data_IF_602301840571
#
_entry.id   IF_602301840571
#
_cell.length_a   1.000
_cell.length_b   1.000
_cell.length_c   1.000
_cell.angle_alpha   90.00
_cell.angle_beta   90.00
_cell.angle_gamma   90.00
#
_symmetry.space_group_name_H-M   'P 1'
#
loop_
_entity.id
_entity.type
_entity.pdbx_description
1 polymer ?
#
# COMPACT_ATOMS: atom_id res chain seq x y z
N UNK A 1 -51.68 39.32 -8.60
CA UNK A 1 -52.48 38.38 -9.04
C UNK A 1 -51.90 37.04 -9.38
N UNK A 2 -52.02 36.24 -8.02
CA UNK A 2 -52.79 34.61 -8.04
C UNK A 2 -51.86 33.63 -8.59
N UNK A 3 -51.52 32.61 -8.68
CA UNK A 3 -52.04 31.85 -7.68
C UNK A 3 -50.90 30.70 -7.01
N UNK A 4 -50.69 30.14 -5.48
CA UNK A 4 -49.63 29.65 -4.93
C UNK A 4 -51.14 28.44 -5.10
N UNK A 5 -49.96 27.17 -5.49
CA UNK A 5 -50.01 25.62 -5.66
C UNK A 5 -48.97 24.57 -5.01
N UNK A 6 -49.84 24.48 -3.40
CA UNK A 6 -48.75 23.22 -2.82
C UNK A 6 -49.61 22.24 -3.07
N UNK A 7 -48.26 21.20 -3.09
CA UNK A 7 -48.11 19.84 -3.87
C UNK A 7 -47.84 19.25 -2.69
N UNK A 8 -48.47 18.98 -1.52
CA UNK A 8 -47.91 18.01 -0.39
C UNK A 8 -47.30 16.71 -0.72
N UNK A 9 -46.07 16.22 -0.43
CA UNK A 9 -45.42 15.18 -0.41
C UNK A 9 -45.68 14.53 0.93
N UNK A 10 -46.63 13.24 0.66
CA UNK A 10 -46.53 12.67 2.19
C UNK A 10 -45.40 12.08 2.30
N UNK A 11 -45.16 11.87 3.43
CA UNK A 11 -43.82 11.11 4.27
C UNK A 11 -43.96 9.48 4.06
N UNK A 12 -43.08 9.16 3.93
CA UNK A 12 -42.70 7.79 3.69
C UNK A 12 -41.66 7.44 5.03
N UNK A 13 -42.20 6.69 6.02
CA UNK A 13 -41.61 6.14 7.51
C UNK A 13 -40.99 5.33 6.80
N UNK A 14 -39.83 4.80 7.04
CA UNK A 14 -39.18 3.89 6.91
C UNK A 14 -38.86 3.71 8.17
N UNK A 15 -39.84 2.20 8.92
CA UNK A 15 -39.53 1.54 10.52
C UNK A 15 -38.16 0.76 10.14
N UNK A 16 -37.43 0.50 11.22
CA UNK A 16 -36.81 -0.18 11.47
C UNK A 16 -36.72 -1.48 11.44
N UNK A 17 -35.46 -1.98 10.56
CA UNK A 17 -35.56 -3.45 10.33
C UNK A 17 -35.29 -4.19 11.50
N UNK A 18 -36.35 -5.53 11.19
CA UNK A 18 -35.96 -6.29 12.36
C UNK A 18 -34.78 -7.28 12.82
N UNK A 19 -34.03 -7.31 14.32
CA UNK A 19 -33.36 -8.42 14.20
C UNK A 19 -33.27 -9.50 13.89
N UNK A 20 -32.46 -10.30 13.47
CA UNK A 20 -32.60 -12.02 13.84
C UNK A 20 -32.75 -12.52 15.49
N UNK A 21 -33.90 -13.32 15.41
CA UNK A 21 -33.47 -14.38 16.43
C UNK A 21 -33.42 -15.01 16.39
N UNK A 22 -32.32 -15.27 17.31
CA UNK A 22 -31.87 -16.61 17.69
C UNK A 22 -33.07 -17.38 18.64
N UNK A 23 -33.27 -18.58 17.24
CA UNK A 23 -33.95 -19.77 18.13
C UNK A 23 -32.92 -20.33 18.70
N UNK A 24 -33.40 -20.79 20.27
CA UNK A 24 -32.91 -21.93 20.97
C UNK A 24 -33.60 -23.01 20.53
N UNK A 25 -33.27 -24.24 20.27
CA UNK A 25 -33.29 -25.36 20.70
C UNK A 25 -32.37 -26.52 19.66
N UNK A 26 -31.63 -27.00 20.41
CA UNK A 26 -31.66 -28.70 20.94
C UNK A 26 -30.28 -29.30 21.51
N UNK A 27 -30.36 -29.55 22.79
CA UNK A 27 -29.27 -30.39 23.30
C UNK A 27 -29.36 -31.84 22.85
N UNK A 28 -28.39 -32.32 21.88
CA UNK A 28 -28.22 -33.62 22.02
C UNK A 28 -26.49 -33.98 22.92
N UNK A 29 -26.64 -34.50 24.00
CA UNK A 29 -25.23 -34.97 24.37
C UNK A 29 -24.05 -36.08 23.89
N UNK A 30 -23.45 -35.87 23.98
CA UNK A 30 -22.06 -37.30 24.09
C UNK A 30 -21.16 -36.88 23.28
N UNK A 31 -19.53 -36.67 24.04
CA UNK A 31 -18.19 -36.79 23.16
C UNK A 31 -17.17 -36.66 23.93
N UNK A 32 -16.78 -36.49 25.34
CA UNK A 32 -15.18 -35.94 25.77
C UNK A 32 -14.46 -36.64 24.76
N UNK A 33 -13.69 -35.12 24.22
CA UNK A 33 -12.46 -35.48 23.21
C UNK A 33 -11.93 -34.39 23.49
N UNK A 34 -10.78 -34.54 24.67
CA UNK A 34 -9.41 -33.80 24.52
C UNK A 34 -8.91 -33.33 23.26
N UNK A 35 -8.94 -32.69 22.99
CA UNK A 35 -8.17 -31.88 21.54
C UNK A 35 -7.04 -30.81 22.06
N UNK A 36 -6.35 -31.57 22.50
CA UNK A 36 -5.07 -30.62 22.42
C UNK A 36 -4.32 -29.52 21.52
N UNK A 37 -4.88 -28.20 22.26
CA UNK A 37 -4.35 -26.89 21.34
C UNK A 37 -3.13 -27.23 20.49
N UNK A 38 -3.89 -27.37 19.18
CA UNK A 38 -2.55 -27.25 18.24
C UNK A 38 -2.93 -25.77 18.53
N UNK A 39 -1.48 -25.32 18.74
CA UNK A 39 -1.18 -23.75 18.59
C UNK A 39 -1.06 -23.79 16.84
N UNK A 40 -2.08 -22.65 16.69
CA UNK A 40 -1.87 -22.59 15.19
C UNK A 40 -0.46 -21.47 14.92
N UNK A 41 0.72 -22.43 14.70
CA UNK A 41 2.29 -21.89 13.82
C UNK A 41 1.21 -21.04 13.17
N UNK A 42 1.36 -19.55 13.36
CA UNK A 42 0.92 -18.36 12.27
C UNK A 42 2.32 -18.91 10.92
N UNK A 43 1.89 -19.38 10.03
CA UNK A 43 2.92 -19.66 8.93
C UNK A 43 3.08 -18.12 8.82
N UNK A 44 4.33 -17.56 9.33
CA UNK A 44 4.75 -15.80 8.95
C UNK A 44 3.91 -16.22 7.23
N UNK A 45 2.63 -15.27 7.10
CA UNK A 45 2.09 -15.11 5.72
C UNK A 45 3.71 -14.54 5.18
N UNK A 46 4.03 -14.80 4.19
CA UNK A 46 5.04 -14.10 3.32
C UNK A 46 4.54 -12.55 3.10
N UNK A 47 5.16 -11.64 4.10
CA UNK A 47 5.13 -10.53 3.81
C UNK A 47 4.93 -9.67 2.56
N UNK A 48 5.98 -10.42 2.06
CA UNK A 48 6.45 -9.89 0.29
C UNK A 48 5.17 -10.13 -0.68
N UNK A 49 4.46 -11.09 -0.29
CA UNK A 49 3.85 -12.08 -1.48
C UNK A 49 2.97 -10.61 -1.91
N UNK A 50 2.37 -9.36 -1.41
CA UNK A 50 1.95 -8.10 -1.98
C UNK A 50 2.51 -7.63 -3.18
N UNK A 51 3.82 -7.69 -3.01
CA UNK A 51 4.83 -6.80 -3.93
C UNK A 51 4.98 -7.88 -5.18
N UNK A 52 4.75 -9.29 -4.97
CA UNK A 52 4.88 -9.90 -6.07
C UNK A 52 4.85 -9.47 -7.61
N UNK A 53 5.25 -9.83 -8.59
CA UNK A 53 5.04 -8.83 -9.96
C UNK A 53 5.48 -10.15 -10.69
N UNK A 54 4.73 -10.85 -11.74
CA UNK A 54 5.10 -11.92 -12.89
C UNK A 54 5.01 -11.05 -14.46
N UNK A 55 5.80 -11.23 -15.53
CA UNK A 55 5.95 -10.55 -16.69
C UNK A 55 5.83 -8.79 -16.14
N UNK A 56 6.30 -8.21 -18.10
CA UNK A 56 6.28 -7.30 -18.33
C UNK A 56 4.87 -6.21 -17.50
N UNK A 57 5.53 -5.22 -17.14
CA UNK A 57 4.62 -4.12 -17.09
C UNK A 57 3.78 -3.10 -18.39
N UNK A 58 2.67 -3.98 -18.93
CA UNK A 58 1.87 -3.40 -19.82
C UNK A 58 1.38 -2.16 -19.49
N UNK A 59 1.16 -1.41 -20.37
CA UNK A 59 0.79 0.40 -20.42
C UNK A 59 -1.08 0.01 -19.39
N UNK A 60 -1.88 -0.94 -19.75
CA UNK A 60 -3.03 -1.10 -19.53
C UNK A 60 -3.13 -1.63 -17.69
N UNK A 61 -1.65 -2.32 -17.26
CA UNK A 61 -1.51 -2.39 -15.31
C UNK A 61 -1.56 -0.73 -15.02
N UNK A 62 -1.07 0.58 -15.97
CA UNK A 62 -1.24 1.77 -15.19
C UNK A 62 -2.73 2.44 -15.60
N UNK A 63 -3.65 2.18 -16.34
CA UNK A 63 -4.49 2.60 -16.72
C UNK A 63 -5.13 3.50 -15.52
N UNK A 64 -5.02 2.77 -14.16
CA UNK A 64 -6.01 3.30 -12.95
C UNK A 64 -5.58 4.03 -12.47
N UNK A 65 -4.10 4.15 -12.71
CA UNK A 65 -3.10 5.05 -11.97
C UNK A 65 -3.19 6.59 -12.36
N UNK A 66 -3.16 7.47 -10.90
CA UNK A 66 -3.24 8.27 -10.38
C UNK A 66 -1.82 9.21 -11.17
N UNK A 67 -1.90 10.12 -11.85
CA UNK A 67 -0.63 10.78 -12.86
C UNK A 67 -0.49 11.92 -11.59
N UNK A 68 0.86 12.46 -11.77
CA UNK A 68 1.48 13.84 -11.39
C UNK A 68 2.16 14.79 -12.51
N UNK A 69 2.15 15.91 -12.50
CA UNK A 69 2.79 16.91 -13.47
C UNK A 69 3.90 16.89 -13.66
N UNK A 70 4.87 16.05 -12.37
CA UNK A 70 6.01 15.33 -12.77
C UNK A 70 6.41 14.43 -13.64
N UNK A 71 5.01 13.61 -14.55
CA UNK A 71 5.36 12.30 -14.55
C UNK A 71 5.40 11.10 -14.34
N UNK A 72 4.84 11.04 -12.56
CA UNK A 72 4.53 9.84 -11.55
C UNK A 72 3.51 9.46 -12.00
N UNK A 73 3.20 7.99 -12.03
CA UNK A 73 2.15 7.03 -12.05
C UNK A 73 2.32 5.89 -10.60
N UNK A 74 1.00 6.64 -10.07
CA UNK A 74 0.86 5.46 -8.83
C UNK A 74 -0.78 5.34 -8.34
N UNK A 75 -0.58 4.54 -7.79
CA UNK A 75 -1.16 3.93 -6.83
C UNK A 75 -1.45 2.92 -5.67
N UNK A 76 -2.48 3.67 -4.69
CA UNK A 76 -2.01 3.16 -3.45
C UNK A 76 -3.44 2.14 -3.31
N UNK A 77 -2.32 0.91 -2.71
CA UNK A 77 -3.04 -0.16 -2.56
C UNK A 77 -3.64 -0.64 -1.09
N UNK A 78 -3.20 0.65 0.04
CA UNK A 78 -3.75 0.86 0.94
C UNK A 78 -3.46 2.04 1.86
N UNK A 79 -4.29 2.53 2.16
CA UNK A 79 -3.94 3.94 2.85
C UNK A 79 -3.31 3.74 4.16
N UNK A 80 -2.44 4.59 4.85
CA UNK A 80 -1.67 4.47 6.02
C UNK A 80 -2.67 5.12 7.23
N UNK A 81 -2.28 5.69 8.37
CA UNK A 81 -2.45 6.53 9.30
C UNK A 81 -1.99 7.06 9.84
N UNK A 82 -1.78 8.49 10.56
CA UNK A 82 -1.04 8.46 11.55
C UNK A 82 -0.48 10.18 10.29
N UNK A 83 0.66 10.66 10.83
CA UNK A 83 1.67 11.97 10.32
C UNK A 83 1.97 11.52 9.26
N UNK A 84 2.32 12.68 8.02
CA UNK A 84 3.32 11.98 7.29
C UNK A 84 4.50 12.29 7.68
N UNK A 85 5.90 11.52 6.99
CA UNK A 85 7.09 11.71 7.28
C UNK A 85 7.37 13.37 7.16
N UNK A 86 8.44 14.03 8.26
CA UNK A 86 9.05 15.48 7.88
C UNK A 86 10.77 15.71 7.28
N UNK A 87 10.78 16.44 6.89
CA UNK A 87 12.09 16.66 6.56
C UNK A 87 13.28 16.47 7.20
N UNK A 88 14.33 15.67 6.93
CA UNK A 88 14.85 15.26 8.00
C UNK A 88 15.03 13.84 9.35
N UNK A 89 13.85 13.41 8.93
CA UNK A 89 13.07 12.17 9.85
C UNK A 89 13.58 11.38 9.32
N UNK A 90 13.77 9.84 10.10
CA UNK A 90 14.08 8.59 9.58
C UNK A 90 12.89 8.13 9.39
N UNK A 91 13.43 7.05 8.04
CA UNK A 91 11.81 6.35 7.45
C UNK A 91 12.21 5.03 7.68
N UNK A 92 11.41 3.96 7.38
CA UNK A 92 11.15 2.79 7.62
C UNK A 92 10.89 2.11 6.31
N UNK A 93 10.94 1.98 5.50
CA UNK A 93 10.12 1.57 4.07
C UNK A 93 10.29 -0.17 3.24
N UNK A 94 9.56 -1.07 3.36
CA UNK A 94 9.67 -1.79 2.47
C UNK A 94 9.35 -2.12 1.51
N UNK A 95 10.12 -2.25 0.21
CA UNK A 95 9.79 -2.47 -0.99
C UNK A 95 10.80 -3.44 -1.90
N UNK A 96 9.72 -3.30 -3.00
CA UNK A 96 10.61 -4.44 -4.37
C UNK A 96 10.37 -3.10 -5.70
N UNK A 97 11.41 -3.39 -6.17
CA UNK A 97 11.73 -2.97 -7.43
C UNK A 97 11.85 -3.50 -8.90
N UNK A 98 11.42 -3.21 -9.67
CA UNK A 98 11.30 -3.79 -11.00
C UNK A 98 11.30 -2.30 -11.98
N UNK A 99 12.07 -3.09 -13.27
CA UNK A 99 11.86 -2.77 -14.53
C UNK A 99 10.61 -3.07 -15.29
N UNK A 100 10.29 -2.10 -16.34
CA UNK A 100 9.27 -2.34 -17.24
C UNK A 100 9.12 -3.92 -17.54
N UNK A 101 10.13 -4.48 -17.73
CA UNK A 101 10.15 -5.81 -18.26
C UNK A 101 9.24 -7.20 -17.35
N UNK A 102 9.16 -6.56 -16.36
CA UNK A 102 8.73 -7.00 -15.03
C UNK A 102 10.33 -7.94 -14.12
N UNK A 103 11.06 -7.54 -14.86
CA UNK A 103 13.02 -8.10 -14.08
C UNK A 103 13.14 -7.59 -12.65
N UNK A 104 12.49 -8.59 -11.45
CA UNK A 104 13.09 -7.67 -10.23
C UNK A 104 14.28 -7.74 -9.96
N UNK A 105 15.04 -5.92 -9.76
CA UNK A 105 16.27 -5.81 -9.77
C UNK A 105 16.68 -5.54 -7.83
N UNK A 106 15.78 -5.00 -6.85
CA UNK A 106 15.69 -5.08 -5.56
C UNK A 106 14.86 -5.30 -4.72
N UNK A 107 14.76 -5.25 -3.67
CA UNK A 107 14.02 -5.79 -2.46
C UNK A 107 14.74 -5.83 -1.24
N UNK A 108 13.87 -5.07 -0.14
CA UNK A 108 14.28 -5.17 0.96
C UNK A 108 13.83 -6.67 1.32
N UNK A 109 12.87 -7.31 1.08
CA UNK A 109 13.04 -8.91 1.64
C UNK A 109 13.36 -9.45 1.22
N UNK A 110 14.73 -9.67 0.26
CA UNK A 110 15.64 -10.24 0.12
C UNK A 110 16.88 -10.41 0.78
N UNK A 111 16.77 -9.45 1.91
CA UNK A 111 17.77 -9.54 2.48
C UNK A 111 18.03 -10.65 4.03
N UNK A 112 18.52 -11.00 4.19
CA UNK A 112 18.99 -12.27 5.36
C UNK A 112 17.84 -11.71 6.52
N UNK A 113 17.60 -10.53 6.98
CA UNK A 113 16.70 -10.31 7.99
C UNK A 113 15.47 -9.92 7.53
N UNK A 114 15.19 -10.15 6.33
CA UNK A 114 13.77 -8.78 5.93
C UNK A 114 13.80 -7.68 6.61
N UNK A 115 14.47 -6.77 6.99
CA UNK A 115 14.04 -5.82 7.88
C UNK A 115 13.84 -4.31 6.40
N UNK A 116 12.69 -3.86 7.13
CA UNK A 116 12.80 -2.60 5.92
C UNK A 116 14.04 -1.37 5.93
N UNK A 117 14.35 -0.88 4.81
CA UNK A 117 15.22 -0.21 4.56
C UNK A 117 15.14 1.18 5.16
N UNK A 118 16.32 1.66 5.96
CA UNK A 118 16.27 2.50 6.65
C UNK A 118 17.10 4.09 5.95
N UNK A 119 16.45 5.12 5.62
CA UNK A 119 16.92 6.11 5.32
C UNK A 119 16.61 7.42 5.75
N UNK A 120 17.29 8.66 5.90
CA UNK A 120 16.84 9.98 5.88
C UNK A 120 16.09 10.88 5.31
N UNK A 121 14.86 11.31 5.39
CA UNK A 121 13.70 11.87 4.33
C UNK A 121 14.74 13.16 3.88
N UNK A 122 14.24 13.63 2.72
CA UNK A 122 15.17 14.93 2.63
C UNK A 122 16.36 15.17 2.29
N UNK A 123 17.76 14.19 2.68
CA UNK A 123 18.81 14.44 2.44
C UNK A 123 19.54 13.44 0.96
N UNK A 124 18.93 13.27 -0.01
CA UNK A 124 19.47 13.20 -0.64
C UNK A 124 20.52 11.61 -1.42
N UNK A 125 19.74 10.59 -0.06
CA UNK A 125 20.29 9.37 0.00
C UNK A 125 20.12 8.84 -0.87
N UNK A 126 18.79 8.81 -1.78
CA UNK A 126 17.49 7.84 -2.08
C UNK A 126 17.12 8.57 -3.68
N UNK A 127 17.24 8.26 -4.57
CA UNK A 127 16.94 8.54 -5.51
C UNK A 127 15.42 9.65 -5.23
N UNK A 128 15.01 10.57 -6.48
CA UNK A 128 14.35 11.81 -6.13
C UNK A 128 13.18 11.31 -6.32
N UNK A 129 12.37 9.89 -6.89
CA UNK A 129 11.20 9.62 -6.85
C UNK A 129 11.02 8.93 -5.53
N UNK A 130 11.88 8.58 -4.69
CA UNK A 130 11.64 7.71 -3.57
C UNK A 130 11.51 8.84 -2.30
N UNK A 131 12.02 9.87 -2.22
CA UNK A 131 12.28 11.01 -1.32
C UNK A 131 10.51 12.09 -1.69
N UNK A 132 10.19 11.92 -3.11
CA UNK A 132 8.56 12.56 -3.29
C UNK A 132 7.54 11.47 -2.96
N UNK A 133 7.54 10.09 -3.22
CA UNK A 133 6.73 9.46 -3.00
C UNK A 133 6.41 9.30 -1.29
N UNK A 134 7.93 8.53 -0.37
CA UNK A 134 7.49 8.69 1.15
C UNK A 134 7.38 9.54 1.62
N UNK A 135 7.46 11.14 1.08
CA UNK A 135 7.37 12.18 1.56
C UNK A 135 5.75 11.98 1.40
N UNK A 136 4.96 12.24 0.42
CA UNK A 136 3.49 11.40 0.47
C UNK A 136 2.53 10.93 1.92
N UNK A 137 4.00 9.87 2.19
CA UNK A 137 2.96 8.75 2.37
C UNK A 137 2.87 8.84 4.13
N UNK A 138 1.87 7.95 4.52
CA UNK A 138 1.68 7.72 6.22
C UNK A 138 2.07 6.45 6.73
N UNK A 139 2.68 6.19 7.78
CA UNK A 139 2.69 4.84 8.32
C UNK A 139 1.42 3.82 8.02
N UNK A 140 1.90 2.65 7.37
CA UNK A 140 0.96 1.26 6.90
C UNK A 140 0.42 1.62 5.24
N UNK A 141 0.83 3.00 4.78
CA UNK A 141 0.66 3.24 3.48
C UNK A 141 1.42 2.16 2.96
N UNK A 142 0.48 1.20 1.53
CA UNK A 142 0.96 0.70 0.58
C UNK A 142 0.75 1.23 -0.48
N UNK A 143 1.80 1.71 -1.64
CA UNK A 143 1.68 1.91 -2.49
C UNK A 143 2.73 1.33 -4.04
N UNK A 144 1.88 1.32 -5.36
CA UNK A 144 2.48 1.07 -6.39
C UNK A 144 3.49 2.77 -7.40
N UNK A 145 3.50 2.53 -7.52
CA UNK A 145 4.36 4.05 -8.25
C UNK A 145 5.44 3.56 -9.43
N UNK A 146 5.14 4.14 -10.58
CA UNK A 146 6.24 4.26 -11.71
C UNK A 146 7.09 5.46 -11.52
N UNK A 147 8.39 5.23 -11.49
CA UNK A 147 9.41 7.07 -11.37
C UNK A 147 9.54 6.75 -12.77
N UNK A 148 9.88 8.20 -13.54
CA UNK A 148 10.55 8.51 -14.44
C UNK A 148 11.81 8.12 -14.31
N UNK A 149 12.45 8.01 -15.27
CA UNK A 149 14.20 7.95 -15.34
C UNK A 149 14.99 9.21 -14.67
N UNK A 150 14.04 10.31 -14.78
CA UNK A 150 14.83 11.88 -14.80
C UNK A 150 14.87 11.63 -12.63
N UNK A 151 14.26 11.40 -12.55
CA UNK A 151 13.88 10.96 -11.10
C UNK A 151 14.31 9.62 -10.44
N UNK A 152 14.86 9.07 -11.31
CA UNK A 152 15.56 7.81 -10.92
C UNK A 152 16.88 8.06 -11.19
N UNK A 153 17.77 7.00 -11.99
CA UNK A 153 19.22 6.94 -12.33
C UNK A 153 19.40 7.66 -13.53
N UNK A 154 18.42 8.35 -14.40
CA UNK A 154 18.71 9.02 -15.68
C UNK A 154 19.24 8.19 -16.61
N UNK A 155 20.31 9.28 -17.30
CA UNK A 155 20.85 8.66 -18.32
C UNK A 155 22.24 7.48 -18.59
N UNK A 156 22.47 8.00 -17.06
CA UNK A 156 23.73 6.85 -16.64
C UNK A 156 23.53 5.52 -16.23
N UNK A 157 21.78 4.85 -16.05
CA UNK A 157 21.55 3.69 -15.11
C UNK A 157 22.79 3.30 -13.80
N UNK A 158 22.29 2.23 -13.29
CA UNK A 158 23.11 1.50 -12.28
C UNK A 158 23.11 -0.22 -12.33
N UNK A 159 24.08 -0.54 -12.20
CA UNK A 159 23.98 -2.08 -11.76
C UNK A 159 23.17 -2.70 -12.81
N UNK A 160 22.23 -3.21 -12.78
CA UNK A 160 21.19 -4.20 -13.62
C UNK A 160 20.30 -3.30 -13.98
N UNK A 161 20.21 -1.99 -13.92
CA UNK A 161 19.48 -0.73 -14.59
C UNK A 161 19.80 0.02 -15.45
N UNK A 162 19.22 -0.04 -16.91
CA UNK A 162 19.86 0.49 -18.15
C UNK A 162 19.40 2.16 -17.83
N UNK A 163 20.80 2.62 -19.12
CA UNK A 163 19.80 3.81 -18.92
C UNK A 163 18.60 3.97 -19.23
N UNK A 164 18.00 5.51 -18.89
CA UNK A 164 16.95 5.87 -19.04
C UNK A 164 15.61 4.95 -18.83
N UNK A 165 15.70 4.33 -18.05
CA UNK A 165 14.88 3.08 -17.72
C UNK A 165 13.65 3.99 -16.33
N UNK A 166 12.39 3.65 -16.71
CA UNK A 166 11.60 4.17 -15.88
C UNK A 166 11.32 2.91 -14.95
N UNK A 167 10.93 3.45 -13.50
CA UNK A 167 11.18 2.04 -12.73
C UNK A 167 10.17 1.65 -11.96
N UNK A 168 9.48 0.56 -11.65
CA UNK A 168 8.32 0.35 -10.72
C UNK A 168 8.62 0.18 -9.51
N UNK A 169 7.62 0.69 -8.38
CA UNK A 169 8.70 0.03 -7.13
C UNK A 169 6.58 -0.09 -6.53
N UNK A 170 6.86 -1.28 -5.42
CA UNK A 170 6.30 -1.37 -4.82
C UNK A 170 6.97 -1.03 -3.15
N UNK A 171 5.81 0.02 -2.58
CA UNK A 171 6.33 0.41 -1.35
C UNK A 171 5.86 0.49 -0.24
N UNK A 172 6.27 -0.16 0.89
CA UNK A 172 5.40 0.14 2.07
C UNK A 172 6.32 1.31 3.20
N UNK A 173 5.32 2.43 3.88
CA UNK A 173 6.00 3.30 4.70
C UNK A 173 5.58 2.14 6.45
N UNK A 174 6.38 1.42 6.42
CA UNK A 174 6.06 0.45 7.78
C UNK A 174 5.99 1.67 9.12
N UNK A 175 7.15 2.55 9.28
CA UNK A 175 7.01 3.67 10.30
C UNK A 175 8.09 4.34 10.30
N UNK A 176 7.36 5.70 10.99
CA UNK A 176 8.41 6.76 11.51
C UNK A 176 9.38 6.11 12.34
N UNK A 177 10.83 7.03 12.36
CA UNK A 177 11.57 7.06 13.42
C UNK A 177 11.99 8.53 14.43
N UNK A 178 12.23 8.47 15.54
CA UNK A 178 12.48 9.84 15.63
C UNK A 178 13.41 10.81 14.86
N UNK A 179 12.99 12.18 15.42
CA UNK A 179 13.75 13.18 14.74
C UNK A 179 14.62 13.45 15.58
N UNK A 180 16.28 13.00 14.95
CA UNK A 180 17.50 13.61 15.37
C UNK A 180 17.71 14.96 15.10
N UNK A 181 17.10 15.87 16.17
CA UNK A 181 17.70 17.52 15.85
C UNK A 181 19.02 17.46 15.84
#
# INVERSE_FOLDING_TARGET
MLAALLVGVSGLRVGPAPAPTCSRAAVVSAGCALALGRAASALAADDSAWTAHSGPFADEFFSDFSKTDTGFKYKILSPGEGEKPVAGQNVFVHYTGYLLDGKKFDSSYDSKEGKPFKFRLGKGKVIGGWEATVGGMRPGTRVVVRIPPQYAYGSKGVGPIPPDAPLVFYMELVRLGTIKN
#
